data_IF_495878812875
#
_entry.id   IF_495878812875
#
_cell.length_a   1.000
_cell.length_b   1.000
_cell.length_c   1.000
_cell.angle_alpha   90.00
_cell.angle_beta   90.00
_cell.angle_gamma   90.00
#
_symmetry.space_group_name_H-M   'P 1'
#
loop_
_entity.id
_entity.type
_entity.pdbx_description
1 polymer ?
#
# COMPACT_ATOMS: atom_id res chain seq x y z
N UNK A 1 -66.21 -28.76 -47.15
CA UNK A 1 -65.80 -29.11 -46.34
C UNK A 1 -64.54 -28.83 -45.93
N UNK A 2 -64.03 -27.78 -44.99
CA UNK A 2 -62.97 -27.43 -44.88
C UNK A 2 -62.47 -27.43 -43.56
N UNK A 3 -61.30 -28.23 -43.64
CA UNK A 3 -60.55 -28.57 -41.65
C UNK A 3 -59.55 -27.48 -41.68
N UNK A 4 -60.02 -27.14 -40.63
CA UNK A 4 -59.56 -25.91 -39.66
C UNK A 4 -58.47 -25.97 -38.44
N UNK A 5 -56.87 -25.90 -39.39
CA UNK A 5 -56.00 -26.20 -38.38
C UNK A 5 -55.90 -25.53 -37.53
N UNK A 6 -55.50 -26.46 -35.97
CA UNK A 6 -55.59 -24.93 -34.58
C UNK A 6 -53.63 -25.07 -34.76
N UNK A 7 -53.21 -24.30 -34.79
CA UNK A 7 -51.23 -24.27 -34.19
C UNK A 7 -51.54 -23.94 -32.89
N UNK A 8 -51.00 -24.52 -31.89
CA UNK A 8 -50.60 -24.49 -30.78
C UNK A 8 -49.16 -23.59 -30.71
N UNK A 9 -49.13 -22.32 -30.36
CA UNK A 9 -47.80 -21.34 -30.02
C UNK A 9 -47.60 -22.35 -28.50
N UNK A 10 -46.31 -23.02 -28.26
CA UNK A 10 -45.67 -23.24 -26.60
C UNK A 10 -44.69 -22.01 -26.40
N UNK A 11 -45.04 -21.46 -25.79
CA UNK A 11 -44.26 -20.28 -24.86
C UNK A 11 -43.41 -21.03 -23.94
N UNK A 12 -42.16 -21.40 -24.50
CA UNK A 12 -40.97 -21.56 -23.81
C UNK A 12 -40.50 -20.61 -22.86
N UNK A 13 -40.91 -20.52 -21.92
CA UNK A 13 -40.11 -19.83 -20.18
C UNK A 13 -39.13 -19.91 -20.05
N UNK A 14 -37.58 -19.16 -20.68
CA UNK A 14 -36.36 -19.61 -19.67
C UNK A 14 -36.50 -18.78 -18.43
N UNK A 15 -36.25 -19.54 -17.57
CA UNK A 15 -35.98 -19.38 -16.44
C UNK A 15 -34.67 -18.87 -15.87
N UNK A 16 -34.06 -17.81 -16.18
CA UNK A 16 -32.82 -16.87 -16.28
C UNK A 16 -32.55 -17.42 -14.53
N UNK A 17 -31.76 -18.12 -13.62
CA UNK A 17 -31.42 -18.26 -12.23
C UNK A 17 -30.28 -17.37 -12.43
N UNK A 18 -30.96 -16.14 -11.66
CA UNK A 18 -29.90 -15.43 -10.84
C UNK A 18 -29.29 -15.80 -9.56
N UNK A 19 -28.30 -16.83 -9.81
CA UNK A 19 -27.31 -16.79 -8.54
C UNK A 19 -26.66 -15.64 -8.28
N UNK A 20 -27.06 -14.98 -6.92
CA UNK A 20 -26.73 -14.36 -6.20
C UNK A 20 -25.77 -14.96 -5.17
N UNK A 21 -24.47 -14.53 -5.88
CA UNK A 21 -23.47 -15.30 -4.62
C UNK A 21 -23.16 -14.39 -3.72
N UNK A 22 -23.49 -15.25 -2.52
CA UNK A 22 -24.06 -14.32 -0.91
C UNK A 22 -22.30 -14.87 -1.35
N UNK A 23 -21.38 -13.02 -1.25
CA UNK A 23 -19.71 -12.82 -1.03
C UNK A 23 -20.37 -13.40 0.65
N UNK A 24 -19.06 -13.97 1.34
CA UNK A 24 -19.11 -14.15 2.48
C UNK A 24 -18.22 -12.83 3.09
N UNK A 25 -19.34 -12.29 4.08
CA UNK A 25 -18.37 -11.64 4.43
C UNK A 25 -17.02 -12.00 5.33
N UNK A 26 -15.91 -11.20 4.76
CA UNK A 26 -14.72 -11.58 5.43
C UNK A 26 -14.83 -11.38 7.30
N UNK A 27 -13.86 -12.10 7.98
CA UNK A 27 -14.12 -11.46 9.17
C UNK A 27 -13.58 -10.59 10.05
N UNK A 28 -13.93 -9.73 10.73
CA UNK A 28 -13.14 -8.68 10.90
C UNK A 28 -11.89 -8.89 11.41
N UNK A 29 -10.57 -7.84 11.06
CA UNK A 29 -9.37 -8.02 11.42
C UNK A 29 -9.45 -8.14 12.52
N UNK A 30 -8.42 -8.75 13.33
CA UNK A 30 -8.17 -8.25 14.87
C UNK A 30 -7.04 -7.12 14.39
N UNK A 31 -6.62 -6.05 14.78
CA UNK A 31 -5.74 -5.86 14.59
C UNK A 31 -4.75 -5.52 16.00
N UNK A 32 -5.75 -5.70 17.00
CA UNK A 32 -4.73 -5.82 18.32
C UNK A 32 -3.46 -6.61 18.49
N UNK A 33 -3.44 -7.57 17.41
CA UNK A 33 -2.51 -8.91 17.42
C UNK A 33 -0.98 -7.78 17.21
N UNK A 34 -0.80 -6.44 16.61
CA UNK A 34 -0.06 -5.37 16.23
C UNK A 34 0.29 -4.70 17.88
N UNK A 35 -0.37 -4.94 18.41
CA UNK A 35 -0.58 -3.58 20.03
C UNK A 35 0.90 -3.28 20.58
N UNK A 36 1.56 -4.48 20.69
CA UNK A 36 2.83 -5.20 21.35
C UNK A 36 4.22 -3.77 20.45
N UNK A 37 3.90 -4.16 19.20
CA UNK A 37 4.48 -2.95 18.43
C UNK A 37 4.60 -1.78 18.53
N UNK A 38 3.19 -1.42 18.42
CA UNK A 38 2.74 -0.20 18.56
C UNK A 38 3.70 0.34 19.80
N UNK A 39 3.37 -0.31 21.29
CA UNK A 39 3.82 0.01 22.75
C UNK A 39 5.12 0.23 22.47
N UNK A 40 6.17 -0.64 21.77
CA UNK A 40 7.58 -0.71 21.63
C UNK A 40 7.90 0.63 20.79
N UNK A 41 7.11 1.30 19.91
CA UNK A 41 7.54 2.57 19.38
C UNK A 41 6.99 3.80 20.03
N UNK A 42 6.25 3.31 20.77
CA UNK A 42 5.90 4.76 21.73
C UNK A 42 6.65 4.78 22.38
N UNK A 43 7.38 3.43 23.22
CA UNK A 43 7.95 3.18 24.67
C UNK A 43 9.42 3.93 23.72
N UNK A 44 10.01 3.81 22.56
CA UNK A 44 11.32 4.47 21.79
C UNK A 44 10.74 6.07 21.84
N UNK A 45 9.66 6.74 21.63
CA UNK A 45 9.50 7.75 21.26
C UNK A 45 9.46 8.77 22.85
N UNK A 46 9.16 8.24 23.68
CA UNK A 46 8.92 8.70 24.68
C UNK A 46 10.09 9.00 25.35
N UNK A 47 11.21 8.04 25.03
CA UNK A 47 12.98 8.20 25.67
C UNK A 47 13.15 9.42 24.38
N UNK A 48 12.90 9.46 23.02
CA UNK A 48 13.46 10.10 22.05
C UNK A 48 12.54 10.38 20.83
N UNK A 49 11.68 11.60 21.29
CA UNK A 49 10.76 11.75 20.59
C UNK A 49 11.21 11.97 18.83
N UNK A 50 10.80 11.61 17.70
CA UNK A 50 11.61 11.95 16.49
C UNK A 50 11.32 13.45 15.99
N UNK A 51 11.47 13.98 15.62
CA UNK A 51 11.34 15.67 15.06
C UNK A 51 10.35 16.23 14.25
N UNK A 52 9.46 16.99 14.50
CA UNK A 52 8.17 17.38 13.68
C UNK A 52 8.72 17.58 12.23
N UNK A 53 7.79 17.32 11.42
CA UNK A 53 8.34 17.93 10.37
C UNK A 53 9.46 16.83 9.45
N UNK A 54 9.57 15.24 10.06
CA UNK A 54 10.15 14.77 9.52
C UNK A 54 9.64 14.20 8.45
N UNK A 55 9.90 13.18 7.66
CA UNK A 55 9.56 12.05 6.77
C UNK A 55 9.02 10.54 7.06
N UNK A 56 7.28 10.53 7.13
CA UNK A 56 6.88 9.66 8.07
C UNK A 56 6.74 8.20 7.04
N UNK A 57 7.21 7.17 6.79
CA UNK A 57 6.97 6.16 6.07
C UNK A 57 6.23 5.05 7.32
N UNK A 58 5.16 5.05 6.55
CA UNK A 58 4.00 4.26 7.20
C UNK A 58 3.67 2.68 6.52
N UNK A 59 3.53 1.84 6.83
CA UNK A 59 3.21 0.89 6.70
C UNK A 59 3.51 -0.54 6.83
N UNK A 60 3.62 -1.52 6.08
CA UNK A 60 3.77 -2.91 5.96
C UNK A 60 5.58 -3.46 6.31
N UNK A 61 5.74 -4.60 6.19
CA UNK A 61 7.06 -5.25 6.18
C UNK A 61 7.92 -4.52 5.08
N UNK A 62 7.44 -4.04 4.02
CA UNK A 62 8.43 -3.51 3.12
C UNK A 62 9.08 -1.71 3.55
N UNK A 63 8.57 -1.47 4.66
CA UNK A 63 9.36 -0.65 5.54
C UNK A 63 9.67 -1.06 6.99
N UNK A 64 9.34 -1.78 7.71
CA UNK A 64 9.70 -2.49 8.83
C UNK A 64 11.32 -2.96 8.50
N UNK A 65 11.51 -4.11 7.67
CA UNK A 65 12.80 -4.88 7.37
C UNK A 65 13.79 -3.32 6.81
N UNK A 66 13.18 -2.23 6.50
CA UNK A 66 14.58 -1.60 5.93
C UNK A 66 15.18 -0.44 7.09
N UNK A 67 16.20 -1.34 7.08
CA UNK A 67 16.68 -1.11 8.40
C UNK A 67 18.14 0.02 8.35
N UNK A 68 18.28 0.29 6.94
CA UNK A 68 19.11 0.82 6.33
C UNK A 68 18.53 2.06 5.94
N UNK A 69 17.54 2.91 6.17
CA UNK A 69 16.77 4.15 5.36
C UNK A 69 17.20 5.28 6.11
N UNK A 70 18.05 5.80 7.00
CA UNK A 70 18.64 6.51 7.39
C UNK A 70 20.21 6.74 6.94
N UNK A 71 20.70 5.49 6.37
CA UNK A 71 21.72 5.18 5.89
C UNK A 71 21.80 5.58 3.79
N UNK A 72 20.62 5.08 3.67
CA UNK A 72 20.02 5.38 2.42
C UNK A 72 19.52 6.61 1.84
N UNK A 73 18.78 7.20 2.97
CA UNK A 73 18.36 8.85 3.22
C UNK A 73 18.81 9.90 3.34
N UNK A 74 20.50 9.66 3.74
CA UNK A 74 21.21 10.64 4.56
C UNK A 74 20.53 12.21 4.97
N UNK A 75 20.10 12.30 3.65
CA UNK A 75 20.30 14.04 3.52
C UNK A 75 18.61 14.33 4.41
N UNK A 76 18.17 13.06 4.39
CA UNK A 76 16.10 13.34 5.22
C UNK A 76 16.34 13.05 6.52
N UNK A 77 15.46 13.88 7.52
CA UNK A 77 14.97 13.06 8.34
C UNK A 77 13.61 11.90 7.93
N UNK A 78 13.78 10.47 8.14
CA UNK A 78 12.85 9.82 8.20
C UNK A 78 12.57 9.19 9.34
N UNK A 79 11.13 9.09 9.75
CA UNK A 79 10.77 8.25 10.82
C UNK A 79 10.42 7.10 10.23
N UNK A 80 10.52 5.65 10.26
CA UNK A 80 10.27 4.49 10.12
C UNK A 80 8.65 4.18 10.79
N UNK A 81 7.47 3.61 10.48
CA UNK A 81 6.20 3.11 11.53
C UNK A 81 6.05 1.90 10.75
N UNK A 82 6.95 1.62 9.73
CA UNK A 82 6.70 0.02 8.95
C UNK A 82 6.28 -1.00 10.53
N UNK A 83 5.57 -1.52 10.09
CA UNK A 83 5.09 -2.89 11.11
C UNK A 83 5.34 -3.90 10.30
N UNK A 84 5.51 -5.42 10.13
CA UNK A 84 5.67 -7.12 9.70
C UNK A 84 4.20 -7.32 9.46
N UNK A 85 3.88 -7.74 8.48
CA UNK A 85 2.48 -8.53 8.19
C UNK A 85 1.08 -7.52 8.37
N UNK A 86 1.54 -5.98 8.33
CA UNK A 86 0.47 -4.95 8.31
C UNK A 86 -0.33 -5.17 7.28
N UNK A 87 -1.61 -5.06 7.34
CA UNK A 87 -2.71 -4.61 6.13
C UNK A 87 -2.79 -2.72 6.28
N UNK A 88 -3.74 -2.50 5.46
CA UNK A 88 -4.39 -1.23 5.61
C UNK A 88 -5.46 -1.09 6.73
N UNK A 89 -6.44 -1.80 6.81
CA UNK A 89 -7.13 -1.59 8.10
C UNK A 89 -6.22 -1.58 9.64
N UNK A 90 -5.55 -2.22 9.71
CA UNK A 90 -4.28 -2.28 10.87
C UNK A 90 -3.92 -0.48 11.11
N UNK A 91 -3.35 -0.32 9.76
CA UNK A 91 -2.84 1.20 9.58
C UNK A 91 -3.81 2.33 9.79
N UNK A 92 -5.08 2.09 9.28
CA UNK A 92 -6.48 2.77 9.55
C UNK A 92 -6.82 2.54 11.64
N UNK A 93 -6.51 1.44 12.20
CA UNK A 93 -6.71 1.58 13.23
C UNK A 93 -6.00 1.93 14.39
N UNK A 94 -4.64 1.95 13.89
CA UNK A 94 -3.43 2.14 14.61
C UNK A 94 -3.26 3.93 13.91
N UNK A 95 -3.87 4.61 13.40
CA UNK A 95 -3.54 6.16 12.60
C UNK A 95 -3.19 7.16 13.55
N UNK A 96 -4.33 6.97 14.74
CA UNK A 96 -4.08 7.87 15.94
C UNK A 96 -2.62 8.00 16.43
N UNK A 97 -2.03 7.01 16.43
CA UNK A 97 -0.87 6.22 17.29
C UNK A 97 0.25 6.37 16.42
N UNK A 98 0.16 6.15 14.95
CA UNK A 98 1.45 5.95 13.96
C UNK A 98 1.72 6.79 13.23
N UNK A 99 0.81 8.07 13.34
CA UNK A 99 0.68 8.94 12.28
C UNK A 99 0.64 10.26 12.92
N UNK A 100 -0.22 10.72 13.45
CA UNK A 100 -0.83 11.90 14.13
C UNK A 100 0.30 12.25 14.80
N UNK A 101 1.38 11.76 16.12
CA UNK A 101 2.40 12.04 16.47
C UNK A 101 3.21 12.95 16.06
N UNK A 102 3.64 12.60 14.78
CA UNK A 102 4.95 12.90 13.96
C UNK A 102 4.77 14.40 13.08
N UNK A 103 3.57 14.83 13.00
CA UNK A 103 3.34 15.60 12.25
C UNK A 103 4.23 16.06 10.75
N UNK A 104 4.15 14.88 9.83
CA UNK A 104 5.26 14.83 9.03
C UNK A 104 4.65 15.94 8.22
N UNK A 105 6.37 16.14 7.44
CA UNK A 105 5.94 17.29 6.16
C UNK A 105 5.12 16.23 4.91
N UNK A 106 5.80 15.10 4.69
CA UNK A 106 5.87 14.21 3.87
C UNK A 106 5.02 12.99 4.26
N UNK A 107 4.09 12.35 3.86
CA UNK A 107 3.84 10.82 3.94
C UNK A 107 4.21 10.01 2.98
N UNK A 108 4.98 8.84 3.05
CA UNK A 108 5.15 7.62 2.55
C UNK A 108 4.96 6.86 2.86
N UNK A 109 3.29 5.75 1.52
CA UNK A 109 2.45 4.82 2.19
C UNK A 109 3.04 3.27 1.27
N UNK A 110 3.43 2.44 1.97
CA UNK A 110 3.36 0.45 1.37
C UNK A 110 2.68 0.32 1.80
N UNK A 111 1.74 -0.41 1.63
CA UNK A 111 0.62 -1.19 2.00
C UNK A 111 -0.02 -1.93 1.15
N UNK A 112 -1.41 -3.04 1.36
CA UNK A 112 -1.74 -3.68 0.22
C UNK A 112 -1.06 -5.20 -0.18
N UNK A 113 0.03 -5.59 0.11
CA UNK A 113 0.46 -6.69 -0.70
C UNK A 113 -0.55 -7.57 0.26
N UNK A 114 -0.25 -7.55 1.50
CA UNK A 114 -0.75 -8.37 2.59
C UNK A 114 -2.33 -8.06 2.60
N UNK A 115 -2.66 -7.09 2.44
CA UNK A 115 -4.01 -7.13 1.83
C UNK A 115 -4.96 -8.26 0.86
N UNK A 116 -4.40 -8.22 -0.20
CA UNK A 116 -4.41 -9.11 -1.16
C UNK A 116 -4.38 -10.51 -0.70
N UNK A 117 -2.90 -10.78 -0.11
CA UNK A 117 -2.53 -12.45 0.27
C UNK A 117 -3.64 -13.36 1.31
N UNK A 118 -4.36 -12.01 2.08
CA UNK A 118 -5.60 -12.38 2.86
C UNK A 118 -6.68 -12.11 2.28
N UNK A 119 -6.51 -12.23 1.05
CA UNK A 119 -7.97 -11.97 0.28
C UNK A 119 -8.99 -10.81 0.20
N UNK A 120 -8.23 -9.84 0.74
CA UNK A 120 -9.13 -8.69 0.19
C UNK A 120 -9.15 -8.12 -1.49
N UNK A 121 -9.72 -7.53 -1.75
CA UNK A 121 -10.09 -6.86 -3.01
C UNK A 121 -9.13 -5.74 -3.10
N UNK A 122 -8.99 -5.48 -4.62
CA UNK A 122 -8.09 -4.43 -4.52
C UNK A 122 -9.11 -3.01 -4.63
N UNK A 123 -10.27 -3.02 -4.87
CA UNK A 123 -11.55 -1.72 -4.28
C UNK A 123 -11.70 -2.50 -3.04
N UNK A 124 -11.52 -3.09 -1.94
CA UNK A 124 -11.08 -2.49 -0.77
C UNK A 124 -10.17 -1.60 0.03
N UNK A 125 -8.65 -2.31 -0.74
CA UNK A 125 -7.31 -1.14 -0.26
C UNK A 125 -7.46 0.20 -1.35
N UNK A 126 -8.61 0.19 -2.17
CA UNK A 126 -8.64 1.88 -2.58
C UNK A 126 -9.35 2.35 -1.44
N UNK A 127 -10.61 1.94 -1.32
CA UNK A 127 -11.65 2.54 -0.05
C UNK A 127 -10.65 2.87 0.94
N UNK A 128 -9.91 2.06 1.86
CA UNK A 128 -8.88 2.15 3.08
C UNK A 128 -7.57 3.08 2.84
N UNK A 129 -7.46 3.10 1.42
CA UNK A 129 -6.43 4.70 0.86
C UNK A 129 -7.10 5.51 1.01
N UNK A 130 -8.71 5.60 0.61
CA UNK A 130 -9.32 7.13 0.53
C UNK A 130 -9.66 7.26 2.09
N UNK A 131 -10.00 6.26 2.80
CA UNK A 131 -10.18 6.52 4.48
C UNK A 131 -8.98 7.38 5.05
N UNK A 132 -7.23 6.31 4.96
CA UNK A 132 -6.43 7.30 5.60
C UNK A 132 -6.34 8.52 4.93
N UNK A 133 -6.27 9.47 3.65
CA UNK A 133 -6.27 10.36 3.14
C UNK A 133 -7.41 11.30 4.00
N UNK A 134 -8.49 11.02 3.90
CA UNK A 134 -9.52 11.50 4.79
C UNK A 134 -9.00 12.01 6.38
N UNK A 135 -8.77 10.97 6.98
CA UNK A 135 -8.23 11.02 8.34
C UNK A 135 -7.23 11.58 7.75
N UNK A 136 -5.55 11.87 7.37
CA UNK A 136 -4.66 12.93 7.15
C UNK A 136 -5.19 14.17 7.15
N UNK A 137 -6.12 14.30 6.02
CA UNK A 137 -6.68 15.86 5.92
C UNK A 137 -7.52 16.33 6.68
N UNK A 138 -8.00 15.77 7.86
CA UNK A 138 -9.04 16.41 8.86
C UNK A 138 -8.04 17.12 9.74
N UNK A 139 -6.74 16.63 9.92
CA UNK A 139 -5.68 16.72 10.81
C UNK A 139 -4.77 17.87 10.14
N UNK A 140 -4.33 17.72 8.49
CA UNK A 140 -3.18 18.59 8.00
C UNK A 140 -3.27 18.18 6.79
N UNK A 141 -4.61 19.59 6.02
CA UNK A 141 -4.85 19.73 5.16
C UNK A 141 -3.97 19.45 3.96
N UNK A 142 -2.73 19.97 3.65
CA UNK A 142 -1.97 20.22 2.55
C UNK A 142 -0.79 19.14 2.28
N UNK A 143 -0.22 18.37 3.72
CA UNK A 143 0.49 17.31 3.65
C UNK A 143 0.50 16.28 2.49
N UNK A 144 1.97 16.49 1.71
CA UNK A 144 2.00 15.64 0.84
C UNK A 144 1.98 13.90 1.14
N UNK A 145 0.98 13.12 0.43
CA UNK A 145 1.31 11.97 0.66
C UNK A 145 1.58 10.99 -0.79
N UNK A 146 2.49 9.95 -0.59
CA UNK A 146 2.34 9.10 -2.06
C UNK A 146 2.48 8.12 -1.39
N UNK A 147 1.73 7.21 -2.44
CA UNK A 147 1.19 5.67 -2.34
C UNK A 147 2.63 5.33 -2.75
N UNK A 148 3.41 3.79 -2.17
CA UNK A 148 4.04 3.32 -3.48
C UNK A 148 3.67 2.06 -3.66
N UNK A 149 3.65 1.74 -5.27
CA UNK A 149 3.00 0.88 -5.53
C UNK A 149 3.51 -0.57 -4.80
N UNK A 150 2.40 -1.05 -5.08
CA UNK A 150 2.31 -2.91 -4.30
C UNK A 150 3.52 -3.40 -5.40
N UNK A 151 4.82 -4.03 -5.05
CA UNK A 151 5.31 -4.70 -6.01
C UNK A 151 5.63 -5.99 -6.45
N UNK A 152 5.87 -6.82 -7.57
CA UNK A 152 5.94 -7.48 -8.10
C UNK A 152 6.71 -8.49 -7.36
N UNK A 153 6.63 -9.52 -6.40
CA UNK A 153 7.38 -10.34 -5.61
C UNK A 153 7.19 -11.19 -6.41
N UNK A 154 8.38 -12.41 -6.46
CA UNK A 154 8.34 -14.11 -7.09
C UNK A 154 7.95 -14.56 -6.22
N UNK A 155 7.36 -14.52 -4.47
CA UNK A 155 7.17 -15.79 -3.95
C UNK A 155 5.72 -15.38 -4.01
N UNK A 156 5.28 -14.02 -4.63
CA UNK A 156 3.83 -13.72 -4.48
C UNK A 156 3.10 -13.36 -6.22
N UNK A 157 3.78 -13.92 -7.11
CA UNK A 157 3.89 -13.82 -8.54
C UNK A 157 1.87 -14.18 -8.58
N UNK A 158 2.07 -14.97 -8.45
CA UNK A 158 0.36 -15.71 -8.76
C UNK A 158 -0.45 -14.36 -8.22
N UNK A 159 -0.68 -13.34 -7.18
CA UNK A 159 -1.11 -12.81 -6.96
C UNK A 159 -1.20 -11.21 -8.21
N UNK A 160 -0.20 -11.16 -8.83
CA UNK A 160 0.24 -10.14 -9.47
C UNK A 160 -1.12 -9.38 -10.50
N UNK A 161 -1.90 -10.45 -10.71
CA UNK A 161 -3.12 -9.47 -11.89
C UNK A 161 -3.98 -8.77 -10.41
N UNK A 162 -4.19 -8.76 -8.95
CA UNK A 162 -4.61 -8.16 -8.36
C UNK A 162 -3.98 -7.11 -7.98
N UNK A 163 -2.74 -7.44 -7.50
CA UNK A 163 -1.14 -5.95 -7.50
C UNK A 163 -1.61 -5.13 -8.50
N UNK A 164 -1.61 -5.53 -9.90
CA UNK A 164 -1.69 -4.68 -10.79
C UNK A 164 -2.74 -3.55 -10.72
N UNK A 165 -4.39 -4.40 -10.27
CA UNK A 165 -5.09 -3.67 -10.46
C UNK A 165 -5.48 -2.96 -9.22
N UNK A 166 -4.84 -2.90 -7.94
CA UNK A 166 -4.73 -2.31 -7.04
C UNK A 166 -4.27 -1.44 -7.04
N UNK A 167 -2.75 -1.02 -7.71
CA UNK A 167 -1.89 0.11 -8.40
C UNK A 167 -2.64 0.83 -9.24
N UNK A 168 -3.20 0.36 -10.34
CA UNK A 168 -3.88 1.26 -11.06
C UNK A 168 -5.32 1.84 -10.38
N UNK A 169 -6.00 1.16 -9.56
CA UNK A 169 -6.65 2.07 -9.14
C UNK A 169 -6.70 3.23 -8.44
N UNK A 170 -5.75 2.67 -7.08
CA UNK A 170 -4.93 4.06 -6.73
C UNK A 170 -4.31 4.98 -7.28
N UNK A 171 -3.63 4.67 -8.12
CA UNK A 171 -2.89 5.58 -9.30
C UNK A 171 -3.93 6.88 -9.65
N UNK A 172 -4.91 5.97 -10.12
CA UNK A 172 -6.39 6.85 -11.13
C UNK A 172 -6.60 7.82 -9.70
N UNK A 173 -6.90 7.56 -8.60
CA UNK A 173 -7.50 8.01 -7.70
C UNK A 173 -6.72 9.47 -7.26
N UNK A 174 -4.92 8.62 -7.26
CA UNK A 174 -4.04 9.56 -7.09
C UNK A 174 -3.99 10.54 -7.71
N UNK A 175 -4.26 10.70 -9.17
CA UNK A 175 -4.26 11.16 -10.16
C UNK A 175 -4.97 12.73 -10.24
N UNK A 176 -6.51 12.44 -9.94
CA UNK A 176 -7.35 13.30 -9.43
C UNK A 176 -7.27 14.19 -8.16
N UNK A 177 -6.18 14.04 -7.03
CA UNK A 177 -6.29 14.55 -5.78
C UNK A 177 -5.37 15.74 -5.58
N UNK A 178 -5.39 17.06 -4.85
CA UNK A 178 -3.75 17.63 -4.79
C UNK A 178 -3.29 16.69 -3.88
N UNK A 179 -1.87 17.24 -3.63
CA UNK A 179 -0.83 16.55 -3.17
C UNK A 179 -0.81 15.11 -2.57
N UNK A 180 -1.52 14.46 -3.79
CA UNK A 180 -1.29 12.91 -3.73
C UNK A 180 -0.11 12.64 -4.70
N UNK A 181 0.41 11.38 -4.92
CA UNK A 181 1.38 11.01 -5.17
C UNK A 181 1.41 9.60 -5.16
N UNK A 182 1.94 9.05 -6.70
CA UNK A 182 1.68 7.33 -6.86
C UNK A 182 3.44 7.32 -7.26
N UNK A 183 3.71 6.61 -5.68
CA UNK A 183 5.18 6.09 -6.65
C UNK A 183 5.69 4.63 -7.00
N UNK A 184 5.78 5.23 -8.40
CA UNK A 184 5.80 3.78 -9.57
C UNK A 184 6.72 2.79 -9.75
N UNK A 185 7.39 1.49 -8.86
CA UNK A 185 7.93 1.05 -8.34
C UNK A 185 7.38 -0.80 -9.44
N UNK A 186 6.48 -0.85 -9.88
CA UNK A 186 6.34 -1.77 -10.59
C UNK A 186 7.41 -2.67 -11.76
N UNK A 187 7.74 -1.67 -12.55
CA UNK A 187 8.71 -1.85 -13.67
C UNK A 187 10.52 -2.31 -13.19
N UNK A 188 10.37 -1.35 -12.42
CA UNK A 188 11.66 -1.24 -11.65
C UNK A 188 12.08 -2.08 -11.35
N UNK A 189 11.05 -3.42 -10.86
CA UNK A 189 11.32 -4.69 -9.94
C UNK A 189 11.19 -6.13 -11.01
N UNK A 190 11.02 -5.42 -12.06
CA UNK A 190 10.77 -6.86 -13.16
C UNK A 190 12.53 -6.50 -14.33
N UNK A 191 12.19 -7.67 -14.48
CA UNK A 191 13.40 -8.22 -15.71
C UNK A 191 12.62 -7.86 -16.87
N UNK A 192 13.76 -7.08 -17.91
CA UNK A 192 13.21 -7.33 -19.31
C UNK A 192 11.79 -8.39 -20.26
N UNK A 193 12.13 -9.63 -19.47
CA UNK A 193 11.16 -10.37 -19.78
C UNK A 193 9.58 -10.64 -19.14
N UNK A 194 9.48 -9.26 -18.27
CA UNK A 194 8.35 -9.30 -17.63
C UNK A 194 7.84 -10.36 -16.17
N UNK A 195 9.15 -10.77 -16.12
CA UNK A 195 9.13 -11.39 -14.76
C UNK A 195 9.71 -10.79 -13.47
N UNK A 196 9.49 -10.90 -12.34
CA UNK A 196 9.89 -10.08 -10.94
C UNK A 196 12.00 -10.53 -11.27
N UNK A 197 12.29 -10.00 -10.59
CA UNK A 197 13.92 -9.41 -10.89
C UNK A 197 14.32 -10.24 -8.85
N UNK A 198 14.72 -11.31 -9.40
CA UNK A 198 14.90 -12.40 -7.72
C UNK A 198 16.16 -11.52 -7.53
N UNK A 199 16.73 -11.23 -8.04
CA UNK A 199 18.37 -10.13 -7.60
C UNK A 199 18.20 -8.82 -6.40
N UNK A 200 16.81 -8.61 -6.37
CA UNK A 200 16.19 -7.56 -6.03
C UNK A 200 15.36 -8.14 -4.43
N UNK A 201 15.91 -9.35 -4.12
CA UNK A 201 14.46 -9.87 -3.38
C UNK A 201 15.51 -10.64 -2.25
N UNK A 202 15.33 -11.23 -0.39
CA UNK A 202 16.17 -11.86 -0.06
C UNK A 202 15.50 -13.03 -0.13
N UNK A 203 15.99 -13.91 0.36
CA UNK A 203 15.62 -15.63 -0.07
C UNK A 203 14.19 -16.00 0.47
N UNK A 204 13.56 -15.34 0.87
CA UNK A 204 12.25 -15.21 0.99
C UNK A 204 11.30 -14.71 -0.19
N UNK A 205 11.90 -14.34 -1.00
CA UNK A 205 11.33 -14.28 -2.57
C UNK A 205 10.14 -12.92 -2.35
N UNK A 206 9.68 -12.19 -1.33
CA UNK A 206 8.65 -11.32 -0.82
C UNK A 206 9.99 -9.91 -0.54
N UNK A 207 10.35 -9.96 0.20
CA UNK A 207 11.23 -8.92 1.00
C UNK A 207 12.16 -8.16 -0.15
N UNK A 208 12.62 -6.84 -0.29
CA UNK A 208 13.60 -6.60 -1.10
C UNK A 208 15.02 -6.76 0.05
N UNK A 209 16.00 -7.25 -0.89
CA UNK A 209 17.54 -6.61 -0.31
C UNK A 209 17.71 -5.44 -0.42
N UNK A 210 19.09 -5.20 0.12
CA UNK A 210 19.53 -3.70 0.21
C UNK A 210 19.96 -2.97 -1.35
N UNK A 211 20.09 -3.84 -2.53
CA UNK A 211 20.22 -2.97 -4.10
C UNK A 211 18.34 -3.19 -4.15
N UNK A 212 17.11 -3.85 -3.97
CA UNK A 212 15.62 -3.45 -3.71
C UNK A 212 15.52 -2.51 -3.20
N UNK A 213 16.25 -1.95 -2.02
CA UNK A 213 15.79 -0.55 -1.44
C UNK A 213 16.47 0.71 -2.33
N UNK A 214 17.34 0.44 -2.71
CA UNK A 214 18.01 1.40 -3.13
C UNK A 214 17.46 1.56 -4.91
N UNK A 215 17.37 0.75 -5.32
CA UNK A 215 15.77 0.64 -6.42
C UNK A 215 14.84 1.79 -6.03
N UNK A 216 14.01 1.76 -4.77
CA UNK A 216 13.04 2.21 -3.96
C UNK A 216 13.63 3.80 -4.01
N UNK A 217 15.07 4.01 -3.09
CA UNK A 217 15.68 5.42 -2.87
C UNK A 217 15.63 6.07 -4.54
N UNK A 218 16.01 5.23 -5.32
CA UNK A 218 16.05 6.39 -6.83
C UNK A 218 14.96 6.84 -7.45
N UNK A 219 13.84 5.99 -6.82
CA UNK A 219 12.46 6.42 -7.54
C UNK A 219 11.63 7.18 -6.91
N UNK A 220 11.99 7.23 -5.20
CA UNK A 220 11.24 7.95 -4.16
C UNK A 220 12.00 9.35 -4.14
N UNK A 221 13.04 9.23 -4.37
CA UNK A 221 13.87 10.55 -3.68
C UNK A 221 13.65 11.44 -4.55
N UNK A 222 13.38 12.23 -5.72
CA UNK A 222 12.89 12.98 -6.19
C UNK A 222 11.46 13.71 -5.78
N UNK A 223 10.73 12.66 -4.96
CA UNK A 223 9.55 13.44 -4.58
C UNK A 223 9.39 13.93 -3.32
N UNK A 224 10.58 13.74 -2.35
CA UNK A 224 10.51 13.79 -1.11
C UNK A 224 10.67 15.17 -0.79
N UNK A 225 10.84 16.18 -1.88
CA UNK A 225 11.07 17.55 -1.21
C UNK A 225 12.33 17.57 -1.53
N UNK A 226 12.57 19.35 -0.76
CA UNK A 226 14.22 19.72 -0.27
C UNK A 226 14.99 18.59 0.83
N UNK A 227 15.97 18.52 0.57
CA UNK A 227 16.73 17.53 1.66
C UNK A 227 16.55 18.61 2.69
N UNK A 228 16.56 18.31 4.13
CA UNK A 228 16.84 18.53 5.26
C UNK A 228 18.01 19.17 5.80
N UNK A 229 19.37 18.42 5.30
CA UNK A 229 20.63 18.60 5.32
C UNK A 229 21.24 18.88 4.31
N UNK A 230 22.10 19.61 4.19
CA UNK A 230 22.52 20.17 2.75
C UNK A 230 23.23 18.88 2.37
N UNK A 231 23.52 18.19 1.38
CA UNK A 231 24.66 17.38 1.00
C UNK A 231 25.93 17.54 1.13
N UNK A 232 26.14 16.59 2.45
CA UNK A 232 27.57 17.05 2.59
C UNK A 232 28.56 16.99 1.78
N UNK A 233 29.34 17.79 1.48
CA UNK A 233 30.40 18.13 0.83
C UNK A 233 31.79 17.19 1.63
N UNK A 234 31.58 15.41 1.10
CA UNK A 234 32.49 14.93 1.67
C UNK A 234 33.96 15.42 1.41
N UNK A 235 34.34 15.97 2.18
CA UNK A 235 36.09 15.85 1.85
C UNK A 235 36.92 14.59 2.39
#
# INVERSE_FOLDING_TARGET
>A
MGAMIQRTSALIGLCVLASSGMALAQAPLDSTRFEKTVVTYEAGDKTAMPPRGAILLAGDSQFYRWKTVNEDLPDFTVVNRGIDSFQTPDLLFYFDRLVLPYKPRFIVLHVGGNDIHNGRTPAQILEDFKTFVGKVRATQKDVPIAFTSITPSPGRWSEKDQRIEANRLIKSYVATQRNLHFIDLWDAFLKPDGTPNEGLYVEDRIHPNHEGYLVRVKIMRPLLGKPDKAAGTGK
#
